data_IF_944160041375
#
_entry.id   IF_944160041375
#
_cell.length_a   1.000
_cell.length_b   1.000
_cell.length_c   1.000
_cell.angle_alpha   90.00
_cell.angle_beta   90.00
_cell.angle_gamma   90.00
#
_symmetry.space_group_name_H-M   'P 1'
#
loop_
_entity.id
_entity.type
_entity.pdbx_description
1 polymer ?
#
# COMPACT_ATOMS: atom_id res chain seq x y z
N UNK A 1 53.78 -0.28 -63.17
CA UNK A 1 53.40 0.83 -63.76
C UNK A 1 53.42 2.28 -62.65
N UNK A 2 53.93 3.47 -62.61
CA UNK A 2 54.35 4.62 -61.34
C UNK A 2 53.46 5.48 -62.11
N UNK A 3 53.18 6.33 -61.79
CA UNK A 3 52.75 8.28 -61.64
C UNK A 3 51.29 8.68 -61.56
N UNK A 4 50.86 9.56 -61.42
CA UNK A 4 51.71 11.20 -60.32
C UNK A 4 50.51 12.16 -60.71
N UNK A 5 50.55 12.88 -59.40
CA UNK A 5 50.15 13.71 -58.98
C UNK A 5 50.82 14.91 -59.51
N UNK A 6 50.56 15.93 -59.71
CA UNK A 6 50.00 17.12 -58.62
C UNK A 6 48.99 18.71 -59.36
N UNK A 7 48.75 19.66 -58.52
CA UNK A 7 49.01 20.64 -58.48
C UNK A 7 48.11 21.77 -59.07
N UNK A 8 47.78 22.78 -58.93
CA UNK A 8 47.86 24.01 -56.83
C UNK A 8 47.04 25.10 -57.79
N UNK A 9 46.19 26.08 -57.08
CA UNK A 9 46.48 27.69 -57.16
C UNK A 9 45.37 28.73 -57.92
N UNK A 10 45.34 29.58 -58.60
CA UNK A 10 44.85 30.44 -57.21
C UNK A 10 44.10 31.80 -57.95
N UNK A 11 43.06 32.39 -57.81
CA UNK A 11 42.37 33.15 -57.90
C UNK A 11 43.19 34.58 -58.78
N UNK A 12 42.41 35.42 -59.65
CA UNK A 12 41.88 36.46 -58.91
C UNK A 12 40.53 37.38 -59.06
N UNK A 13 40.24 38.30 -58.42
CA UNK A 13 39.06 38.97 -59.03
C UNK A 13 39.90 40.49 -59.36
N UNK A 14 39.34 41.17 -59.72
CA UNK A 14 37.73 42.33 -59.49
C UNK A 14 36.99 43.51 -60.54
N UNK A 15 36.00 43.69 -59.87
CA UNK A 15 35.29 45.21 -60.17
C UNK A 15 34.17 44.97 -61.80
N UNK A 16 33.23 45.51 -60.78
CA UNK A 16 31.87 46.45 -61.61
C UNK A 16 31.38 46.53 -62.61
N UNK A 17 30.31 46.79 -63.26
CA UNK A 17 29.47 47.98 -62.96
C UNK A 17 27.72 47.86 -62.56
N UNK A 18 27.08 48.60 -62.40
CA UNK A 18 25.95 48.26 -61.83
C UNK A 18 24.88 48.13 -62.56
N UNK A 19 23.55 47.79 -63.35
CA UNK A 19 22.29 48.31 -63.39
C UNK A 19 21.00 47.73 -62.76
N UNK A 20 19.55 48.51 -61.76
CA UNK A 20 18.58 48.23 -60.92
C UNK A 20 17.99 47.55 -61.53
N UNK A 21 16.97 46.59 -61.00
CA UNK A 21 15.68 47.35 -60.74
C UNK A 21 14.88 45.84 -60.17
N UNK A 22 14.00 46.39 -59.22
CA UNK A 22 12.73 45.64 -58.17
C UNK A 22 12.68 44.44 -57.76
N UNK A 23 11.99 44.27 -56.80
CA UNK A 23 11.70 42.82 -56.12
C UNK A 23 11.58 42.20 -54.97
N UNK A 24 10.67 42.79 -53.81
CA UNK A 24 10.75 42.85 -52.45
C UNK A 24 9.84 41.54 -52.49
N UNK A 25 10.15 40.59 -51.30
CA UNK A 25 9.74 39.79 -49.79
C UNK A 25 10.75 38.92 -49.68
N UNK A 26 10.75 39.56 -48.04
CA UNK A 26 11.28 39.30 -47.06
C UNK A 26 11.17 37.98 -46.39
N UNK A 27 11.89 37.26 -46.33
CA UNK A 27 12.21 35.75 -46.02
C UNK A 27 12.52 35.85 -44.49
N UNK A 28 11.72 35.35 -43.56
CA UNK A 28 11.28 35.12 -41.92
C UNK A 28 11.97 34.00 -42.33
N UNK A 29 13.09 34.31 -40.89
CA UNK A 29 13.64 33.49 -40.41
C UNK A 29 13.37 32.22 -38.98
N UNK A 30 13.04 31.23 -39.60
CA UNK A 30 12.62 29.87 -38.60
C UNK A 30 13.65 29.57 -37.65
N UNK A 31 13.71 30.55 -36.65
CA UNK A 31 14.74 30.00 -35.17
C UNK A 31 14.24 28.48 -34.75
N UNK A 32 14.91 27.73 -34.91
CA UNK A 32 14.28 26.14 -34.36
C UNK A 32 14.53 26.80 -32.95
N UNK A 33 13.57 26.48 -32.00
CA UNK A 33 12.98 26.38 -30.42
C UNK A 33 13.58 24.74 -30.21
N UNK A 34 14.45 24.16 -29.69
CA UNK A 34 14.52 23.11 -29.46
C UNK A 34 13.20 22.79 -27.77
N UNK A 35 12.18 22.85 -27.82
CA UNK A 35 11.06 22.43 -27.02
C UNK A 35 11.55 21.44 -25.95
N UNK A 36 12.50 21.28 -24.94
CA UNK A 36 12.66 20.09 -23.90
C UNK A 36 11.51 20.08 -23.70
N UNK A 37 10.53 19.15 -23.75
CA UNK A 37 9.64 18.46 -23.22
C UNK A 37 9.60 18.39 -21.89
N UNK A 38 9.08 19.42 -20.85
CA UNK A 38 8.98 19.33 -19.37
C UNK A 38 7.41 18.96 -19.85
N UNK A 39 7.48 17.11 -19.56
CA UNK A 39 6.53 16.97 -18.89
C UNK A 39 5.82 17.62 -17.60
N UNK A 40 5.39 18.68 -17.80
CA UNK A 40 3.88 19.05 -16.60
C UNK A 40 3.16 18.09 -16.63
N UNK A 41 3.51 17.49 -14.97
CA UNK A 41 2.94 16.29 -14.57
C UNK A 41 1.97 16.91 -13.69
N UNK A 42 0.51 16.81 -14.51
CA UNK A 42 -0.68 17.34 -13.80
C UNK A 42 -1.18 16.37 -12.60
N UNK A 43 -1.20 16.54 -11.48
CA UNK A 43 -0.79 15.86 -10.28
C UNK A 43 -2.47 15.05 -10.56
N UNK A 44 -2.93 13.93 -10.79
CA UNK A 44 -3.78 13.45 -11.11
C UNK A 44 -4.71 13.52 -9.68
N UNK A 45 -6.05 14.10 -9.91
CA UNK A 45 -6.63 14.92 -8.80
C UNK A 45 -7.38 14.16 -8.13
N UNK A 46 -7.45 14.17 -6.78
CA UNK A 46 -7.79 13.31 -5.50
C UNK A 46 -9.49 12.78 -6.25
N UNK A 47 -9.68 11.58 -5.80
CA UNK A 47 -11.40 11.58 -6.17
C UNK A 47 -12.32 12.39 -5.12
N UNK A 48 -12.95 12.83 -5.54
CA UNK A 48 -14.39 13.74 -5.11
C UNK A 48 -14.88 12.77 -3.91
N UNK A 49 -15.15 13.00 -2.60
CA UNK A 49 -15.84 13.13 -1.58
C UNK A 49 -17.43 12.43 -1.56
N UNK A 50 -17.83 11.03 -1.83
CA UNK A 50 -19.67 11.21 -1.77
C UNK A 50 -20.02 11.65 -0.43
N UNK A 51 -20.76 12.90 -0.84
CA UNK A 51 -21.65 13.12 0.79
C UNK A 51 -22.35 12.23 1.41
N UNK A 52 -23.27 11.53 0.70
CA UNK A 52 -23.98 10.35 1.43
C UNK A 52 -23.20 9.54 2.31
N UNK A 53 -22.16 9.19 1.45
CA UNK A 53 -21.17 7.82 2.57
C UNK A 53 -20.36 8.67 3.00
N UNK A 54 -20.32 10.03 2.92
CA UNK A 54 -19.53 10.95 4.22
C UNK A 54 -20.59 11.14 5.43
N UNK A 55 -21.81 11.56 5.22
CA UNK A 55 -22.44 11.46 6.22
C UNK A 55 -22.96 10.26 6.93
N UNK A 56 -22.38 9.64 6.83
CA UNK A 56 -22.65 8.02 7.48
C UNK A 56 -21.15 8.00 7.97
N UNK A 57 -20.25 7.94 7.69
CA UNK A 57 -18.87 8.02 8.21
C UNK A 57 -18.86 8.77 9.50
N UNK A 58 -19.86 10.29 9.36
CA UNK A 58 -19.63 11.12 10.85
C UNK A 58 -20.38 11.05 11.29
N UNK A 59 -21.36 9.68 11.42
CA UNK A 59 -22.21 9.44 12.26
C UNK A 59 -21.20 8.39 12.92
N UNK A 60 -20.82 7.19 12.33
CA UNK A 60 -19.87 6.23 12.90
C UNK A 60 -18.63 7.02 13.51
N UNK A 61 -17.93 7.93 12.82
CA UNK A 61 -16.70 8.85 13.92
C UNK A 61 -17.76 8.92 15.48
N UNK A 62 -18.83 9.73 15.24
CA UNK A 62 -19.22 10.26 16.92
C UNK A 62 -19.46 9.25 17.81
N UNK A 63 -19.60 8.05 16.78
CA UNK A 63 -19.99 6.45 17.80
C UNK A 63 -18.33 6.36 18.61
N UNK A 64 -17.23 6.39 17.22
CA UNK A 64 -16.05 6.16 17.73
C UNK A 64 -15.31 6.45 18.58
N UNK A 65 -15.73 8.08 18.87
CA UNK A 65 -14.98 9.15 19.30
C UNK A 65 -15.90 8.60 21.18
N UNK A 66 -17.05 8.39 21.07
CA UNK A 66 -17.92 8.12 22.37
C UNK A 66 -17.25 6.78 23.03
N UNK A 67 -17.12 5.84 22.01
CA UNK A 67 -16.18 4.77 22.97
C UNK A 67 -14.88 5.03 23.17
N UNK A 68 -14.23 6.03 22.34
CA UNK A 68 -12.48 6.38 22.95
C UNK A 68 -12.26 6.87 24.01
N UNK A 69 -13.41 7.74 24.18
CA UNK A 69 -13.72 8.75 25.83
C UNK A 69 -13.69 7.69 27.05
N UNK A 70 -13.99 6.73 27.17
CA UNK A 70 -14.24 5.71 27.53
C UNK A 70 -13.11 4.61 28.16
N UNK A 71 -12.09 5.06 27.69
CA UNK A 71 -10.88 3.77 27.29
C UNK A 71 -9.80 4.77 28.12
N UNK A 72 -9.36 4.32 29.30
CA UNK A 72 -8.47 4.47 30.07
C UNK A 72 -6.98 4.36 30.00
N UNK A 73 -5.80 5.97 30.07
CA UNK A 73 -4.99 5.92 30.46
C UNK A 73 -4.01 6.59 29.42
N UNK A 74 -2.96 6.98 29.66
CA UNK A 74 -1.86 7.85 28.49
C UNK A 74 -0.89 6.87 27.55
N UNK A 75 -0.77 5.36 28.35
CA UNK A 75 0.45 4.52 27.66
C UNK A 75 -0.67 3.27 26.86
N UNK A 76 0.22 2.85 25.96
CA UNK A 76 -0.84 1.81 25.05
C UNK A 76 -0.07 0.36 25.55
N UNK A 77 -1.37 -0.30 25.46
CA UNK A 77 -0.72 -1.58 26.07
C UNK A 77 -1.29 -2.37 25.56
N UNK A 78 -0.67 -4.09 25.54
CA UNK A 78 -1.76 -4.91 24.66
C UNK A 78 -3.03 -4.81 25.09
N UNK A 79 -3.38 -5.71 24.26
CA UNK A 79 -4.74 -5.92 24.78
C UNK A 79 -5.68 -6.98 23.83
N UNK A 80 -6.41 -7.59 23.61
CA UNK A 80 -7.05 -8.27 23.04
C UNK A 80 -8.60 -8.30 22.89
N UNK A 81 -9.05 -8.35 21.59
CA UNK A 81 -10.60 -7.88 21.01
C UNK A 81 -11.30 -8.73 20.95
N UNK A 82 -12.64 -8.22 21.16
CA UNK A 82 -13.35 -9.75 20.81
C UNK A 82 -14.63 -8.87 20.00
N UNK A 83 -14.79 -9.80 18.64
CA UNK A 83 -15.83 -9.39 18.17
C UNK A 83 -17.28 -9.39 18.41
N UNK A 84 -17.58 -8.88 18.70
CA UNK A 84 -19.37 -8.55 19.18
C UNK A 84 -20.48 -9.08 18.26
N UNK A 85 -20.63 -10.24 19.22
CA UNK A 85 -21.75 -11.42 19.16
C UNK A 85 -21.06 -13.00 18.64
N UNK A 86 -19.73 -12.90 18.67
CA UNK A 86 -19.14 -14.07 18.59
C UNK A 86 -17.86 -14.42 18.97
N UNK A 87 -17.64 -15.50 19.14
CA UNK A 87 -16.56 -16.00 20.23
C UNK A 87 -14.75 -16.10 19.33
N UNK A 88 -15.14 -15.05 18.31
CA UNK A 88 -13.80 -14.87 17.48
C UNK A 88 -13.01 -13.77 18.04
N UNK A 89 -11.68 -13.73 18.65
CA UNK A 89 -10.88 -13.04 19.32
C UNK A 89 -9.81 -12.89 18.38
N UNK A 90 -8.73 -11.36 18.65
CA UNK A 90 -8.10 -10.46 17.90
C UNK A 90 -6.84 -10.13 18.51
N UNK A 91 -5.32 -10.69 18.83
CA UNK A 91 -4.54 -8.92 19.79
C UNK A 91 -3.70 -8.67 19.00
N UNK A 92 -3.77 -7.37 19.88
CA UNK A 92 -3.62 -5.91 19.17
C UNK A 92 -2.14 -5.59 20.01
N UNK A 93 -0.76 -5.39 19.28
CA UNK A 93 0.05 -5.10 20.06
C UNK A 93 0.66 -3.29 20.01
N UNK A 94 0.81 -3.00 21.21
CA UNK A 94 1.47 -1.06 21.17
C UNK A 94 2.17 -0.73 20.47
N UNK A 95 2.66 -0.28 19.54
CA UNK A 95 3.95 -0.33 18.39
C UNK A 95 4.39 1.53 18.84
N UNK A 96 5.28 1.79 19.40
CA UNK A 96 5.59 2.96 19.98
C UNK A 96 6.01 4.15 18.96
N UNK A 97 5.40 5.23 19.57
CA UNK A 97 6.20 6.67 19.12
C UNK A 97 7.48 6.49 18.76
N UNK A 98 8.01 7.30 17.42
CA UNK A 98 9.31 7.02 16.95
C UNK A 98 9.70 8.16 15.75
N UNK A 99 10.73 7.30 15.28
CA UNK A 99 11.69 7.71 14.27
C UNK A 99 12.00 6.75 13.86
N UNK A 100 12.18 6.31 12.47
CA UNK A 100 13.12 5.75 11.64
C UNK A 100 13.21 5.93 10.45
N UNK A 101 14.57 4.89 9.58
CA UNK A 101 14.78 5.20 8.10
C UNK A 101 13.69 4.28 7.75
N UNK A 102 13.36 4.54 6.91
CA UNK A 102 12.76 4.22 5.89
C UNK A 102 12.89 3.76 4.49
N UNK A 103 13.11 2.28 3.98
CA UNK A 103 13.88 2.14 2.70
C UNK A 103 15.03 1.40 3.22
N UNK A 104 15.70 0.63 2.21
CA UNK A 104 16.90 0.35 2.60
C UNK A 104 18.28 0.84 2.06
N UNK A 105 19.10 0.70 2.57
CA UNK A 105 20.51 1.17 2.36
C UNK A 105 21.46 0.99 1.19
N UNK A 106 22.35 1.78 0.28
CA UNK A 106 22.43 1.35 -1.34
C UNK A 106 23.19 -0.05 -1.56
N UNK A 107 24.07 -0.51 -0.60
CA UNK A 107 24.80 -1.86 0.12
C UNK A 107 24.46 -2.96 0.19
N UNK A 108 22.22 -3.00 0.55
CA UNK A 108 21.97 -4.05 1.38
C UNK A 108 21.26 -4.75 0.03
N UNK A 109 22.22 -6.32 -0.28
CA UNK A 109 21.67 -7.25 -0.88
C UNK A 109 20.59 -7.58 -0.87
N UNK A 110 20.10 -7.62 -2.80
CA UNK A 110 18.90 -8.13 -3.48
C UNK A 110 17.96 -6.53 -3.03
N UNK A 111 18.46 -5.26 -2.88
CA UNK A 111 18.05 -4.14 -3.08
C UNK A 111 17.42 -3.59 -4.15
N UNK A 112 16.10 -3.54 -4.21
CA UNK A 112 15.59 -2.76 -5.30
C UNK A 112 15.27 -1.03 -5.12
N UNK A 113 15.57 -0.70 -6.63
CA UNK A 113 15.60 0.78 -6.69
C UNK A 113 14.57 1.59 -5.76
N UNK A 114 13.19 1.28 -5.67
CA UNK A 114 12.12 1.84 -5.23
C UNK A 114 11.99 1.86 -4.03
N UNK A 115 13.27 1.43 -3.15
CA UNK A 115 13.74 1.25 -1.76
C UNK A 115 14.31 2.41 -1.37
N UNK A 116 14.29 2.89 -2.16
CA UNK A 116 15.11 4.29 -1.73
C UNK A 116 14.61 5.91 -2.21
N UNK A 117 15.36 7.08 -1.89
CA UNK A 117 16.45 6.83 -0.79
C UNK A 117 15.90 7.00 0.08
N UNK A 118 16.47 6.27 1.19
CA UNK A 118 16.42 6.20 2.46
C UNK A 118 15.90 7.63 2.97
N UNK A 119 15.00 7.45 3.75
CA UNK A 119 14.20 8.88 4.48
C UNK A 119 14.16 8.95 6.15
N UNK A 120 14.15 8.90 6.97
CA UNK A 120 13.85 9.43 8.37
C UNK A 120 12.34 9.75 8.43
N UNK A 121 11.47 8.77 8.98
CA UNK A 121 10.15 9.17 9.14
C UNK A 121 9.29 8.50 10.46
N UNK A 122 9.12 9.85 10.90
CA UNK A 122 8.20 9.83 12.30
C UNK A 122 6.75 9.82 12.83
N UNK A 123 6.48 8.57 13.40
CA UNK A 123 5.16 8.45 13.50
C UNK A 123 4.88 8.56 15.05
N UNK A 124 3.21 8.67 14.82
CA UNK A 124 2.70 8.78 16.51
C UNK A 124 2.53 7.06 16.87
N UNK A 125 2.04 6.79 18.26
CA UNK A 125 2.12 5.90 19.13
C UNK A 125 0.77 5.30 18.36
N UNK A 126 0.51 3.77 17.91
CA UNK A 126 -0.52 2.92 17.69
C UNK A 126 -0.80 1.72 17.88
N UNK A 127 -1.72 1.19 17.48
CA UNK A 127 -1.72 -0.71 17.96
C UNK A 127 -1.65 -1.03 16.42
N UNK A 128 -1.29 -2.03 16.25
CA UNK A 128 -1.27 -2.99 14.82
C UNK A 128 -1.68 -4.47 15.69
N UNK A 129 -2.17 -5.33 14.70
CA UNK A 129 -2.98 -6.60 14.94
C UNK A 129 -1.45 -7.74 14.79
N UNK A 130 -1.26 -8.62 16.33
CA UNK A 130 -0.29 -9.34 16.08
C UNK A 130 -0.23 -10.11 15.05
N UNK A 131 -0.74 -10.29 14.44
CA UNK A 131 -1.07 -11.64 12.83
C UNK A 131 -1.38 -10.90 11.83
N UNK A 132 -1.47 -11.37 10.61
CA UNK A 132 -2.12 -11.00 9.57
C UNK A 132 -3.71 -11.47 9.75
N UNK A 133 -4.75 -10.81 9.85
CA UNK A 133 -6.61 -10.85 9.59
C UNK A 133 -6.50 -12.25 9.56
N UNK A 134 -6.68 -13.32 10.19
CA UNK A 134 -7.15 -14.99 9.97
C UNK A 134 -8.99 -15.19 9.35
N UNK A 135 -8.82 -15.95 8.62
CA UNK A 135 -10.06 -16.61 7.92
C UNK A 135 -11.35 -16.63 8.84
N UNK A 136 -10.86 -17.06 10.55
CA UNK A 136 -12.01 -16.72 11.15
C UNK A 136 -12.42 -15.35 11.67
N UNK A 137 -11.98 -14.00 11.40
CA UNK A 137 -12.51 -12.90 11.56
C UNK A 137 -12.75 -12.52 10.28
N UNK A 138 -12.25 -13.32 9.04
CA UNK A 138 -12.58 -12.17 7.99
C UNK A 138 -14.04 -13.03 7.26
N UNK A 139 -14.32 -14.31 7.46
CA UNK A 139 -15.66 -14.94 7.37
C UNK A 139 -16.80 -14.31 7.93
N UNK A 140 -16.72 -13.70 9.17
CA UNK A 140 -17.62 -13.01 9.67
C UNK A 140 -18.09 -12.07 8.90
N UNK A 141 -17.06 -11.05 8.48
CA UNK A 141 -17.40 -9.77 7.69
C UNK A 141 -18.06 -9.92 6.12
N UNK A 142 -17.85 -11.68 5.59
CA UNK A 142 -18.33 -12.11 4.33
C UNK A 142 -19.68 -12.66 4.62
N UNK A 143 -20.10 -13.48 5.51
CA UNK A 143 -21.11 -14.10 5.33
C UNK A 143 -22.02 -14.22 6.69
N UNK A 144 -21.53 -13.04 8.03
CA UNK A 144 -22.30 -13.07 8.93
C UNK A 144 -22.75 -11.44 9.82
N UNK A 145 -22.30 -10.57 8.60
CA UNK A 145 -22.21 -8.83 8.72
C UNK A 145 -23.13 -8.44 10.03
N UNK A 146 -24.61 -9.46 10.28
CA UNK A 146 -25.41 -8.97 10.81
C UNK A 146 -25.65 -9.44 12.16
N UNK A 147 -24.48 -10.57 12.45
CA UNK A 147 -24.55 -11.52 13.81
C UNK A 147 -24.55 -10.70 15.12
N UNK A 148 -24.80 -9.24 14.51
CA UNK A 148 -25.25 -8.21 15.81
C UNK A 148 -26.62 -7.88 15.21
N UNK A 149 -27.72 -8.38 16.16
CA UNK A 149 -28.90 -7.63 15.50
C UNK A 149 -28.86 -6.09 15.91
N UNK A 150 -30.00 -5.13 15.34
CA UNK A 150 -29.74 -3.89 15.55
C UNK A 150 -29.38 -3.63 16.75
N UNK A 151 -28.57 -2.72 17.28
CA UNK A 151 -28.38 -2.01 18.27
C UNK A 151 -29.28 -1.21 17.96
N UNK A 152 -30.16 -1.56 19.56
CA UNK A 152 -31.39 -1.10 19.32
C UNK A 152 -32.09 0.78 18.76
N UNK A 153 -32.66 0.21 17.70
CA UNK A 153 -33.30 2.01 16.99
C UNK A 153 -32.04 2.28 16.38
N UNK A 154 -31.15 2.37 15.64
CA UNK A 154 -30.37 3.02 14.61
C UNK A 154 -30.60 2.72 12.91
N UNK A 155 -30.53 3.31 12.05
CA UNK A 155 -30.84 3.13 10.49
C UNK A 155 -29.52 2.33 9.96
N UNK A 156 -29.87 1.04 9.29
CA UNK A 156 -29.20 0.09 8.23
C UNK A 156 -27.48 0.58 8.57
N UNK A 157 -26.85 -0.77 8.84
CA UNK A 157 -25.32 -0.42 8.90
C UNK A 157 -24.98 -0.58 7.17
N UNK A 158 -24.54 0.97 6.95
CA UNK A 158 -24.29 1.01 5.64
C UNK A 158 -22.96 0.65 5.01
N UNK A 159 -22.21 -0.27 5.61
CA UNK A 159 -20.77 -1.32 5.31
C UNK A 159 -21.44 -2.03 4.25
N UNK A 160 -20.64 -1.45 2.74
CA UNK A 160 -20.85 -2.81 1.66
C UNK A 160 -19.66 -4.01 2.10
N UNK A 161 -20.18 -5.48 1.79
CA UNK A 161 -20.05 -6.56 2.01
C UNK A 161 -19.61 -7.84 0.79
N UNK A 162 -18.33 -8.23 0.85
CA UNK A 162 -18.33 -9.34 -0.12
C UNK A 162 -19.67 -9.66 -0.46
N UNK A 163 -19.98 -9.93 -2.18
CA UNK A 163 -20.29 -10.73 -2.55
C UNK A 163 -20.23 -12.28 -2.48
N UNK A 164 -21.32 -13.07 -2.60
CA UNK A 164 -19.97 -14.78 -2.60
C UNK A 164 -19.50 -14.87 -3.67
N UNK A 165 -18.17 -15.38 -3.14
CA UNK A 165 -17.35 -15.69 -3.92
C UNK A 165 -17.56 -16.88 -5.00
N UNK A 166 -17.43 -16.67 -6.32
CA UNK A 166 -17.59 -18.04 -7.21
C UNK A 166 -16.24 -19.37 -7.17
N UNK A 167 -15.38 -19.01 -6.18
CA UNK A 167 -14.40 -20.25 -5.83
C UNK A 167 -14.09 -20.17 -4.70
N UNK A 168 -13.71 -21.20 -3.99
CA UNK A 168 -13.01 -20.82 -2.80
C UNK A 168 -11.53 -20.20 -2.28
N UNK A 169 -12.09 -19.08 -1.72
CA UNK A 169 -10.96 -18.01 -1.54
C UNK A 169 -9.93 -18.42 -0.96
N UNK A 170 -10.12 -19.25 -0.38
CA UNK A 170 -8.51 -19.57 0.25
C UNK A 170 -7.39 -21.12 -0.59
N UNK A 171 -8.26 -21.01 -1.82
CA UNK A 171 -7.35 -22.08 -2.87
C UNK A 171 -7.18 -23.55 -1.85
N UNK A 172 -7.90 -24.12 -1.44
CA UNK A 172 -7.99 -25.59 -0.43
C UNK A 172 -6.84 -25.31 0.33
N UNK A 173 -6.26 -24.42 1.15
CA UNK A 173 -4.76 -24.47 1.60
C UNK A 173 -4.86 -24.01 3.16
N UNK A 174 -5.73 -23.73 3.52
CA UNK A 174 -6.63 -23.88 4.94
C UNK A 174 -7.16 -22.99 5.29
N UNK A 175 -7.95 -22.49 6.36
CA UNK A 175 -8.64 -21.33 6.81
C UNK A 175 -9.03 -21.56 8.02
N UNK A 176 -8.92 -22.50 9.10
CA UNK A 176 -8.83 -22.11 11.08
C UNK A 176 -7.45 -21.74 10.95
N UNK A 177 -7.52 -20.58 11.94
CA UNK A 177 -6.34 -20.01 12.15
C UNK A 177 -4.99 -19.51 11.13
N UNK A 178 -5.53 -19.85 9.47
CA UNK A 178 -4.78 -19.61 8.92
C UNK A 178 -5.07 -18.01 8.04
N UNK A 179 -4.42 -16.75 7.41
CA UNK A 179 -4.61 -15.89 6.81
C UNK A 179 -5.52 -15.52 6.06
N UNK A 180 -6.55 -14.60 5.64
CA UNK A 180 -7.59 -14.80 5.37
C UNK A 180 -6.55 -13.94 3.99
N UNK A 181 -6.60 -14.68 2.42
CA UNK A 181 -6.22 -14.09 1.19
C UNK A 181 -7.32 -14.08 -0.20
N UNK A 182 -6.56 -13.67 -1.01
CA UNK A 182 -7.39 -13.49 -2.29
C UNK A 182 -8.48 -12.44 -1.78
N UNK A 183 -8.52 -11.17 -1.13
CA UNK A 183 -9.12 -9.88 -1.13
C UNK A 183 -8.32 -8.80 -2.42
N UNK A 184 -9.21 -8.02 -2.39
CA UNK A 184 -8.58 -7.10 -3.50
C UNK A 184 -8.45 -5.92 -2.09
N UNK A 185 -7.81 -5.08 -2.47
CA UNK A 185 -6.91 -3.56 -1.56
C UNK A 185 -9.20 -3.05 -0.84
N UNK A 186 -9.70 -2.78 -1.75
CA UNK A 186 -11.36 -2.62 -1.99
C UNK A 186 -11.73 -3.46 -0.23
N UNK A 187 -11.56 -4.73 -0.36
CA UNK A 187 -12.80 -5.38 0.49
C UNK A 187 -11.69 -4.98 1.34
N UNK A 188 -10.25 -5.68 1.65
CA UNK A 188 -9.86 -5.38 3.21
C UNK A 188 -9.61 -3.78 3.65
N UNK A 189 -9.92 -3.14 2.83
CA UNK A 189 -10.13 -1.51 3.58
C UNK A 189 -11.56 -1.05 4.20
N UNK A 190 -12.89 -2.41 3.44
CA UNK A 190 -13.99 -2.03 4.16
C UNK A 190 -14.19 -3.22 5.10
N UNK A 191 -13.01 -4.08 5.24
CA UNK A 191 -13.50 -5.11 6.28
C UNK A 191 -13.05 -4.46 7.67
N UNK A 192 -11.77 -2.93 7.67
CA UNK A 192 -11.43 -2.33 8.38
C UNK A 192 -12.37 -1.51 9.13
N UNK A 193 -13.41 -1.19 7.64
CA UNK A 193 -14.92 -0.27 8.62
C UNK A 193 -15.52 -1.08 9.10
N UNK A 194 -16.07 -2.36 8.93
CA UNK A 194 -16.72 -2.97 9.25
C UNK A 194 -16.45 -3.77 10.73
N UNK A 195 -15.25 -3.62 10.85
CA UNK A 195 -14.73 -4.05 12.47
C UNK A 195 -14.54 -3.08 13.29
N UNK A 196 -14.46 -1.54 12.44
CA UNK A 196 -14.83 -0.50 13.57
C UNK A 196 -16.29 0.18 13.97
N UNK A 197 -17.19 -0.32 13.30
CA UNK A 197 -18.82 -0.35 13.32
C UNK A 197 -18.90 -1.08 14.16
N UNK A 198 -18.16 -2.73 14.06
CA UNK A 198 -18.66 -3.76 15.19
C UNK A 198 -18.11 -3.18 16.52
N UNK A 199 -16.79 -3.10 16.94
CA UNK A 199 -16.14 -2.91 18.06
C UNK A 199 -16.39 -1.86 18.24
N UNK A 200 -16.79 -0.29 17.38
CA UNK A 200 -16.56 0.45 18.33
C UNK A 200 -15.20 1.53 18.54
N UNK A 201 -13.98 0.67 17.84
CA UNK A 201 -12.86 1.34 17.38
C UNK A 201 -12.63 1.41 16.32
N UNK A 202 -11.50 2.70 15.94
CA UNK A 202 -11.48 2.71 14.38
C UNK A 202 -9.98 1.77 14.16
N UNK A 203 -10.42 1.00 13.44
CA UNK A 203 -9.31 0.31 12.59
C UNK A 203 -9.15 0.39 11.10
N UNK A 204 -7.91 0.29 10.26
CA UNK A 204 -8.23 0.51 9.39
C UNK A 204 -6.64 -0.15 8.94
N UNK A 205 -6.61 -0.44 7.52
CA UNK A 205 -4.60 -0.72 6.61
C UNK A 205 -3.36 -0.13 7.51
N UNK A 206 -2.23 -0.76 7.69
CA UNK A 206 -1.14 0.25 7.56
C UNK A 206 -0.89 1.04 6.66
N UNK A 207 -0.16 2.12 6.94
CA UNK A 207 0.21 2.93 6.05
C UNK A 207 1.72 2.24 5.39
N UNK A 208 2.36 2.64 4.73
CA UNK A 208 3.81 1.75 3.79
C UNK A 208 4.96 1.81 5.52
N UNK A 209 4.59 3.07 5.67
CA UNK A 209 5.59 3.53 7.09
C UNK A 209 5.20 2.90 7.92
N UNK A 210 3.91 2.86 8.11
CA UNK A 210 3.70 2.10 9.57
C UNK A 210 3.88 0.50 9.43
N UNK A 211 4.14 -0.13 8.56
CA UNK A 211 3.85 -1.18 8.16
C UNK A 211 5.40 -1.56 7.96
N UNK A 212 6.44 -1.01 7.47
CA UNK A 212 7.87 -0.59 7.47
C UNK A 212 8.54 -0.74 9.34
N UNK A 213 8.32 0.16 9.62
CA UNK A 213 8.35 0.95 10.97
C UNK A 213 8.10 -0.37 11.79
N UNK A 214 6.74 -0.85 11.75
CA UNK A 214 6.24 -1.88 12.66
C UNK A 214 7.13 -3.50 12.51
N UNK A 215 7.27 -3.84 10.93
CA UNK A 215 8.38 -5.43 10.63
C UNK A 215 10.06 -5.02 11.29
N UNK A 216 10.95 -3.47 11.26
CA UNK A 216 11.74 -3.52 11.40
C UNK A 216 11.82 -3.52 13.13
N UNK A 217 11.11 -3.12 13.80
CA UNK A 217 10.77 -3.12 15.82
C UNK A 217 12.18 -2.43 15.86
N UNK A 218 12.58 -1.48 15.66
CA UNK A 218 13.62 -0.98 16.14
C UNK A 218 15.33 -1.31 15.63
N UNK A 219 15.19 -1.98 14.85
CA UNK A 219 16.13 -2.11 14.44
C UNK A 219 16.65 -1.63 12.51
N UNK A 220 17.59 -1.56 12.24
CA UNK A 220 18.18 -1.15 10.68
C UNK A 220 18.34 -2.19 9.46
N UNK A 221 18.02 -3.47 9.98
CA UNK A 221 19.03 -4.43 9.11
C UNK A 221 18.03 -4.78 8.41
N UNK A 222 18.11 -5.60 7.09
CA UNK A 222 17.20 -6.06 6.37
C UNK A 222 16.33 -7.41 6.78
N UNK A 223 15.95 -7.52 7.90
CA UNK A 223 15.20 -8.46 8.39
C UNK A 223 14.92 -7.98 9.88
N UNK A 224 14.07 -8.17 10.85
CA UNK A 224 14.14 -7.38 12.28
C UNK A 224 15.04 -8.23 13.11
N UNK A 225 15.46 -9.67 12.15
CA UNK A 225 16.40 -10.66 13.52
C UNK A 225 17.57 -10.16 12.76
N UNK A 226 18.14 -9.40 12.26
CA UNK A 226 19.74 -9.20 11.39
C UNK A 226 19.49 -9.05 9.51
N UNK A 227 20.50 -9.28 9.43
CA UNK A 227 20.81 -9.54 7.86
C UNK A 227 21.39 -10.92 6.81
N UNK A 228 21.32 -11.73 8.32
CA UNK A 228 21.40 -13.20 7.81
C UNK A 228 19.93 -14.21 7.55
N UNK A 229 20.18 -14.11 6.04
CA UNK A 229 18.81 -14.71 5.33
C UNK A 229 18.41 -16.18 6.26
N UNK A 230 19.78 -17.14 6.42
CA UNK A 230 19.54 -18.15 6.79
C UNK A 230 18.25 -17.87 8.05
N UNK A 231 18.33 -17.14 8.97
CA UNK A 231 17.38 -17.01 10.17
C UNK A 231 16.38 -17.01 9.66
N UNK A 232 15.56 -16.59 8.48
CA UNK A 232 14.27 -16.57 7.87
C UNK A 232 13.72 -18.06 7.77
N UNK A 233 14.21 -19.06 8.53
CA UNK A 233 13.77 -20.33 8.71
C UNK A 233 13.05 -20.36 10.29
N UNK A 234 13.46 -20.07 10.94
CA UNK A 234 12.77 -19.78 12.38
C UNK A 234 11.67 -18.40 12.06
N UNK A 235 11.44 -17.69 11.15
CA UNK A 235 10.65 -16.39 11.50
C UNK A 235 9.80 -16.32 10.16
N UNK A 236 9.82 -17.03 9.34
CA UNK A 236 8.75 -16.98 8.09
C UNK A 236 8.49 -18.38 7.56
N UNK A 237 7.47 -18.47 7.02
CA UNK A 237 6.98 -18.75 6.27
C UNK A 237 7.11 -18.32 4.66
N UNK A 238 8.03 -19.40 3.83
CA UNK A 238 8.90 -18.67 2.64
C UNK A 238 8.82 -20.14 1.80
N UNK A 239 9.09 -20.12 0.36
CA UNK A 239 9.47 -20.79 -0.68
C UNK A 239 9.04 -22.37 -0.01
N UNK A 240 7.73 -22.83 0.22
CA UNK A 240 6.58 -23.55 0.84
C UNK A 240 5.46 -23.83 -0.42
N UNK A 241 4.91 -24.75 -0.39
CA UNK A 241 3.47 -24.60 -1.16
C UNK A 241 2.79 -24.15 -0.65
N UNK A 242 2.60 -24.41 0.33
CA UNK A 242 1.41 -23.66 0.74
C UNK A 242 1.29 -22.47 2.19
N UNK A 243 0.92 -21.84 2.34
CA UNK A 243 0.43 -20.89 3.51
C UNK A 243 0.04 -21.66 4.65
N UNK A 244 0.75 -20.81 5.72
CA UNK A 244 0.75 -21.33 7.21
C UNK A 244 -0.44 -20.80 8.18
N UNK A 245 -0.64 -21.50 9.01
CA UNK A 245 -1.24 -20.84 10.48
C UNK A 245 -0.37 -19.35 10.66
N UNK A 246 -1.35 -18.68 11.30
CA UNK A 246 -0.79 -17.25 11.77
C UNK A 246 -0.16 -17.42 12.85
N UNK A 247 0.71 -16.74 13.17
CA UNK A 247 1.85 -16.78 14.93
C UNK A 247 2.49 -17.92 15.01
N UNK A 248 2.65 -18.96 13.90
CA UNK A 248 3.59 -20.03 14.32
C UNK A 248 5.20 -19.99 14.12
N UNK A 249 5.70 -19.05 13.19
CA UNK A 249 6.99 -18.62 13.50
C UNK A 249 7.15 -17.30 14.76
N UNK A 250 8.60 -17.70 15.04
CA UNK A 250 9.42 -16.42 15.84
C UNK A 250 8.87 -14.79 15.48
N UNK A 251 8.16 -14.26 16.66
CA UNK A 251 7.81 -12.85 16.43
C UNK A 251 9.26 -12.05 15.70
N UNK A 252 8.87 -10.93 15.77
CA UNK A 252 10.14 -9.85 15.86
C UNK A 252 10.47 -9.13 17.31
N UNK A 253 11.17 -8.69 17.22
CA UNK A 253 11.24 -7.59 18.54
C UNK A 253 9.92 -6.72 19.12
N UNK A 254 9.02 -6.75 18.78
CA UNK A 254 7.72 -5.89 19.30
C UNK A 254 6.91 -7.31 19.55
N UNK A 255 6.80 -8.31 19.04
CA UNK A 255 5.48 -9.45 19.33
C UNK A 255 4.55 -9.73 18.54
N UNK A 256 5.08 -9.25 17.10
CA UNK A 256 4.70 -9.12 15.57
C UNK A 256 4.65 -10.35 15.01
N UNK A 257 4.26 -11.51 14.80
CA UNK A 257 3.91 -12.52 13.94
C UNK A 257 4.18 -12.03 12.57
N UNK A 258 4.69 -13.00 11.55
CA UNK A 258 4.66 -13.47 9.63
C UNK A 258 5.04 -11.66 9.38
N UNK A 259 5.84 -10.79 9.85
CA UNK A 259 6.11 -10.00 9.29
C UNK A 259 7.01 -10.13 8.01
N UNK A 260 7.70 -11.05 7.95
CA UNK A 260 9.01 -11.91 6.55
C UNK A 260 8.12 -13.03 6.25
N UNK A 261 7.17 -13.27 5.41
CA UNK A 261 6.51 -14.17 4.81
C UNK A 261 5.18 -14.34 5.18
N UNK A 262 4.57 -15.50 4.68
CA UNK A 262 3.84 -16.66 5.03
C UNK A 262 2.24 -15.52 4.13
N UNK A 263 1.71 -14.21 4.20
CA UNK A 263 1.40 -13.80 3.23
C UNK A 263 1.57 -12.30 2.75
N UNK A 264 1.38 -11.94 1.47
CA UNK A 264 2.16 -10.10 1.48
C UNK A 264 0.59 -9.24 2.13
N UNK A 265 1.05 -8.41 2.69
CA UNK A 265 0.03 -7.54 3.39
C UNK A 265 -0.57 -6.65 2.49
N UNK A 266 -2.09 -5.85 2.31
CA UNK A 266 -2.05 -4.63 1.82
C UNK A 266 -1.58 -3.46 2.78
N UNK A 267 -1.28 -2.16 2.27
CA UNK A 267 -1.46 -1.36 2.95
C UNK A 267 -2.16 0.28 2.43
N UNK A 268 -2.52 1.44 2.78
CA UNK A 268 -3.05 1.99 2.21
C UNK A 268 -2.16 2.40 1.28
N UNK A 269 -1.18 2.81 0.97
CA UNK A 269 -0.45 3.45 0.08
C UNK A 269 -1.22 3.03 -1.30
N UNK A 270 -0.77 4.01 -2.32
CA UNK A 270 -1.18 3.40 -3.57
C UNK A 270 0.56 3.46 -4.20
N UNK A 271 1.08 2.52 -4.89
CA UNK A 271 2.53 2.64 -4.87
C UNK A 271 2.98 3.03 -6.59
N UNK A 272 4.04 4.41 -5.45
CA UNK A 272 4.68 4.84 -6.60
C UNK A 272 6.20 4.72 -6.36
N UNK A 273 7.03 3.96 -7.62
CA UNK A 273 8.32 4.21 -7.39
C UNK A 273 9.08 4.98 -7.03
N UNK A 274 9.14 6.09 -7.27
CA UNK A 274 9.85 7.52 -6.22
C UNK A 274 8.88 7.95 -4.81
N UNK A 275 7.88 6.51 -4.64
CA UNK A 275 7.63 7.64 -3.37
C UNK A 275 8.34 8.26 -2.36
N UNK A 276 9.43 7.84 -2.09
CA UNK A 276 10.10 7.89 -1.09
C UNK A 276 10.94 9.20 -1.33
N UNK A 277 11.39 9.74 -2.44
CA UNK A 277 11.84 10.36 -2.92
C UNK A 277 10.99 11.97 -2.55
N UNK A 278 9.71 11.83 -3.06
CA UNK A 278 8.42 12.63 -2.57
C UNK A 278 8.34 12.89 -1.02
N UNK A 279 8.62 12.19 -0.21
CA UNK A 279 8.51 12.33 1.20
C UNK A 279 9.16 14.11 1.55
N UNK A 280 7.88 14.59 1.99
CA UNK A 280 8.26 16.32 2.96
C UNK A 280 9.36 16.01 4.02
N UNK A 281 10.49 17.00 3.69
CA UNK A 281 11.67 16.92 4.70
C UNK A 281 11.93 15.10 5.46
N UNK A 282 12.90 15.35 6.09
CA UNK A 282 14.28 14.58 6.71
C UNK A 282 14.43 14.70 8.14
N UNK A 283 13.51 14.54 9.37
CA UNK A 283 12.39 13.57 9.22
C UNK A 283 11.25 13.93 8.70
N UNK A 284 10.70 13.15 7.79
CA UNK A 284 8.80 13.45 7.22
C UNK A 284 8.03 12.75 8.25
N UNK A 285 6.84 13.79 8.43
CA UNK A 285 5.66 13.25 9.42
C UNK A 285 5.26 11.46 8.66
N UNK A 286 4.72 10.42 8.79
CA UNK A 286 4.14 9.64 8.49
C UNK A 286 2.98 9.86 7.68
N UNK A 287 2.83 9.86 6.48
CA UNK A 287 1.56 10.13 5.54
C UNK A 287 1.44 8.92 4.92
N UNK A 288 0.82 9.34 4.02
CA UNK A 288 0.62 7.89 2.79
C UNK A 288 0.31 8.29 1.23
N UNK A 289 0.33 7.78 0.46
CA UNK A 289 -0.23 8.53 -1.16
C UNK A 289 -1.49 8.02 -1.23
N UNK A 290 -1.99 8.94 -1.50
CA UNK A 290 -3.41 9.04 -1.59
C UNK A 290 -3.62 7.97 -3.30
N UNK A 291 -4.72 6.97 -3.03
CA UNK A 291 -4.91 6.69 -4.65
C UNK A 291 -5.79 7.75 -5.15
N UNK A 292 -4.95 7.72 -6.98
CA UNK A 292 -5.62 7.99 -7.84
C UNK A 292 -6.19 7.10 -8.97
N UNK A 293 -6.08 5.74 -8.80
CA UNK A 293 -6.05 4.78 -9.64
C UNK A 293 -6.21 3.37 -9.26
N UNK A 294 -6.99 2.35 -9.58
CA UNK A 294 -7.45 0.90 -8.87
C UNK A 294 -5.75 0.23 -8.76
N UNK A 295 -5.21 0.25 -9.16
CA UNK A 295 -3.79 -0.14 -9.14
C UNK A 295 -2.36 0.63 -9.89
N UNK A 296 -1.18 0.92 -9.33
CA UNK A 296 -0.58 -0.14 -8.13
C UNK A 296 -1.04 0.12 -6.73
N UNK A 297 -1.15 -0.59 -5.92
CA UNK A 297 -1.08 -0.46 -4.75
C UNK A 297 -0.44 -0.71 -3.84
N UNK A 298 0.01 -0.82 -2.85
CA UNK A 298 1.51 -1.52 -2.09
C UNK A 298 0.95 -2.59 -1.08
N UNK A 299 2.13 -3.37 -1.50
CA UNK A 299 1.99 -4.67 -1.25
C UNK A 299 3.11 -4.70 0.18
N UNK A 300 3.19 -5.64 1.35
CA UNK A 300 4.63 -5.82 2.11
C UNK A 300 4.50 -7.35 2.87
N UNK A 301 5.51 -7.36 2.93
CA UNK A 301 5.89 -8.50 3.93
C UNK A 301 6.67 -9.58 2.70
N UNK A 302 6.29 -9.87 2.06
CA UNK A 302 6.76 -11.25 0.96
C UNK A 302 5.14 -12.53 1.54
N UNK A 303 5.76 -13.37 0.80
CA UNK A 303 4.68 -14.67 0.62
C UNK A 303 5.31 -16.06 1.32
N UNK A 304 4.60 -16.78 1.24
CA UNK A 304 4.58 -18.22 1.21
C UNK A 304 5.57 -18.95 -0.21
N UNK A 305 5.61 -18.40 -0.79
CA UNK A 305 6.10 -18.53 -2.05
C UNK A 305 7.27 -18.29 -2.36
N UNK A 306 7.47 -16.77 -2.27
CA UNK A 306 8.89 -15.77 -2.19
C UNK A 306 9.93 -16.42 -1.34
N UNK A 307 10.93 -15.52 -2.11
CA UNK A 307 12.14 -16.28 -1.55
C UNK A 307 13.05 -14.87 -1.02
N UNK A 308 14.49 -14.76 0.00
CA UNK A 308 14.13 -14.11 1.39
C UNK A 308 14.81 -12.85 0.76
N UNK A 309 14.90 -12.41 -0.43
CA UNK A 309 14.76 -11.44 -1.16
C UNK A 309 13.53 -10.06 -1.11
N UNK A 310 12.84 -10.94 -1.13
CA UNK A 310 10.97 -10.53 -1.21
C UNK A 310 10.33 -10.40 0.18
N UNK A 311 11.17 -11.12 0.99
CA UNK A 311 10.99 -10.57 2.92
C UNK A 311 11.23 -9.88 3.59
N UNK A 312 12.46 -9.20 2.90
CA UNK A 312 13.48 -7.85 3.86
C UNK A 312 11.93 -6.40 4.04
N UNK A 313 12.50 -6.41 5.16
CA UNK A 313 11.68 -5.33 5.67
C UNK A 313 11.52 -3.98 4.64
N UNK A 314 12.27 -3.54 3.95
CA UNK A 314 12.32 -2.46 2.71
C UNK A 314 11.53 -2.95 1.32
N UNK A 315 11.34 -4.30 1.53
CA UNK A 315 10.95 -4.89 0.11
C UNK A 315 9.73 -4.65 -0.22
N UNK A 316 9.28 -3.99 -1.29
CA UNK A 316 7.58 -3.30 -1.94
C UNK A 316 7.61 -4.41 -2.96
N UNK A 317 6.01 -4.08 -3.13
CA UNK A 317 5.60 -4.37 -4.19
C UNK A 317 4.33 -4.05 -4.67
N UNK A 318 3.80 -3.45 -5.67
CA UNK A 318 2.94 -2.70 -6.31
C UNK A 318 1.85 -3.96 -7.16
N UNK A 319 1.00 -3.99 -6.73
CA UNK A 319 -0.34 -4.60 -7.36
C UNK A 319 -0.59 -4.53 -8.39
N UNK A 320 -1.45 -5.54 -9.20
CA UNK A 320 -1.72 -5.12 -10.97
C UNK A 320 -2.81 -5.69 -11.12
N UNK A 321 -3.33 -5.08 -12.44
CA UNK A 321 -4.41 -6.07 -12.47
C UNK A 321 -4.52 -7.29 -13.16
N UNK A 322 -3.28 -8.00 -13.13
CA UNK A 322 -2.92 -9.08 -13.21
C UNK A 322 -3.45 -10.01 -12.89
N UNK A 323 -3.58 -9.53 -11.22
CA UNK A 323 -4.15 -10.69 -10.21
C UNK A 323 -5.64 -10.77 -10.10
N UNK A 324 -6.57 -9.96 -11.08
CA UNK A 324 -7.83 -10.85 -11.17
C UNK A 324 -7.99 -11.15 -13.21
N UNK A 325 -7.16 -11.47 -13.40
CA UNK A 325 -6.90 -11.62 -15.00
C UNK A 325 -8.40 -13.08 -15.82
N UNK A 326 -8.28 -13.61 -14.33
CA UNK A 326 -9.17 -15.24 -14.90
C UNK A 326 -10.15 -14.88 -13.77
N UNK A 327 -10.51 -13.41 -13.24
CA UNK A 327 -11.93 -13.36 -12.92
C UNK A 327 -13.15 -13.07 -14.07
N UNK A 328 -14.07 -13.99 -14.08
CA UNK A 328 -14.75 -14.19 -15.08
C UNK A 328 -15.75 -12.84 -15.46
N UNK A 329 -15.79 -12.02 -15.12
CA UNK A 329 -16.99 -11.41 -14.42
C UNK A 329 -16.66 -9.89 -15.38
N UNK A 330 -17.76 -9.33 -16.03
CA UNK A 330 -17.63 -7.93 -16.54
C UNK A 330 -18.71 -7.23 -15.83
N UNK A 331 -18.47 -6.00 -15.27
CA UNK A 331 -16.55 -5.60 -14.55
C UNK A 331 -16.32 -6.84 -13.67
N UNK A 332 -14.82 -6.52 -13.31
CA UNK A 332 -14.32 -7.71 -12.68
C UNK A 332 -14.60 -7.06 -11.24
N UNK A 333 -14.62 -8.44 -10.32
CA UNK A 333 -14.82 -8.35 -8.51
C UNK A 333 -14.27 -7.15 -7.94
N UNK A 334 -14.66 -6.34 -7.58
CA UNK A 334 -14.03 -5.39 -6.03
C UNK A 334 -14.02 -6.18 -5.04
N UNK A 335 -14.06 -7.21 -5.11
CA UNK A 335 -14.11 -8.54 -3.84
C UNK A 335 -12.75 -8.97 -3.83
N UNK A 336 -12.60 -9.63 -4.90
CA UNK A 336 -11.83 -11.12 -4.79
C UNK A 336 -10.63 -11.08 -5.57
N UNK A 337 -9.45 -11.57 -5.55
CA UNK A 337 -8.05 -11.69 -6.25
C UNK A 337 -8.12 -13.38 -7.27
N UNK A 338 -8.30 -13.50 -8.20
CA UNK A 338 -8.17 -14.83 -8.65
C UNK A 338 -7.06 -15.34 -9.29
N UNK A 339 -5.84 -14.40 -8.91
CA UNK A 339 -4.29 -14.44 -9.56
C UNK A 339 -3.19 -14.35 -8.60
N UNK A 340 -3.79 -13.93 -7.27
CA UNK A 340 -2.98 -13.96 -5.91
C UNK A 340 -3.52 -14.31 -4.47
N UNK A 341 -3.43 -15.79 -4.66
CA UNK A 341 -3.63 -16.43 -3.16
C UNK A 341 -2.77 -16.20 -2.15
N UNK A 342 -1.60 -14.94 -2.34
CA UNK A 342 -0.60 -14.72 -1.66
C UNK A 342 -0.94 -13.23 -1.21
N UNK A 343 -2.38 -12.74 -1.12
CA UNK A 343 -1.86 -11.38 -0.48
C UNK A 343 -3.38 -11.41 0.56
N UNK A 344 -2.70 -11.09 1.57
CA UNK A 344 -3.70 -10.82 2.81
C UNK A 344 -3.68 -9.46 3.70
N UNK A 345 -4.20 -9.55 4.51
CA UNK A 345 -3.85 -8.04 5.12
C UNK A 345 -3.73 -8.32 6.46
N UNK A 346 -3.30 -6.95 7.72
CA UNK A 346 -3.46 -7.07 8.74
C UNK A 346 -3.46 -5.63 9.11
N UNK A 347 -4.49 -5.12 10.63
CA UNK A 347 -4.86 -3.81 10.45
C UNK A 347 -4.55 -3.39 11.58
N UNK A 348 -4.79 -1.78 11.68
CA UNK A 348 -4.27 -0.90 12.86
C UNK A 348 -5.30 -0.57 13.58
N UNK A 349 -4.73 0.29 14.71
CA UNK A 349 -5.99 1.21 15.57
C UNK A 349 -4.91 2.23 15.60
N UNK A 350 -4.80 3.25 15.08
CA UNK A 350 -4.49 4.63 15.42
C UNK A 350 -4.97 5.03 16.72
N UNK A 351 -4.11 5.69 17.73
CA UNK A 351 -4.54 6.41 19.29
C UNK A 351 -5.48 7.36 18.84
N UNK A 352 -5.61 8.16 18.01
CA UNK A 352 -6.10 9.52 17.48
C UNK A 352 -7.24 9.06 16.34
N UNK A 353 -8.73 9.47 16.77
CA UNK A 353 -9.36 9.39 15.76
C UNK A 353 -9.16 10.52 14.90
N UNK A 354 -8.84 10.60 13.29
CA UNK A 354 -9.06 11.23 12.73
C UNK A 354 -10.54 11.91 12.16
N UNK A 355 -10.09 13.03 11.51
CA UNK A 355 -11.90 13.60 10.88
C UNK A 355 -12.50 12.64 9.96
N UNK A 356 -13.42 12.75 9.91
CA UNK A 356 -14.45 11.91 9.31
C UNK A 356 -14.04 12.15 7.81
N UNK A 357 -13.52 12.85 7.15
CA UNK A 357 -13.18 12.86 5.88
C UNK A 357 -11.74 12.29 5.50
N UNK A 358 -10.60 11.86 6.75
CA UNK A 358 -9.66 10.91 6.67
C UNK A 358 -10.05 9.61 6.58
N UNK A 359 -11.40 9.37 7.76
CA UNK A 359 -11.78 8.33 8.14
C UNK A 359 -12.35 7.57 6.64
N UNK A 360 -13.21 8.49 5.85
CA UNK A 360 -13.53 8.19 4.66
C UNK A 360 -13.02 7.93 3.24
N UNK A 361 -11.55 8.39 3.60
CA UNK A 361 -10.05 8.15 2.67
C UNK A 361 -9.58 6.75 2.98
N UNK A 362 -9.48 6.90 4.56
CA UNK A 362 -8.80 5.40 4.75
C UNK A 362 -9.71 4.07 4.14
N UNK A 363 -10.85 4.24 4.19
CA UNK A 363 -11.60 2.96 3.92
C UNK A 363 -12.19 2.91 2.66
N UNK A 364 -12.23 3.97 1.84
CA UNK A 364 -12.33 4.34 0.50
C UNK A 364 -11.73 4.84 -0.68
N UNK A 365 -10.37 4.40 -0.35
CA UNK A 365 -9.16 4.67 -1.33
C UNK A 365 -9.09 3.49 -2.10
N UNK A 366 -9.67 2.07 -2.00
CA UNK A 366 -9.29 1.14 -2.39
C UNK A 366 -10.81 1.55 -4.15
N UNK A 367 -10.48 1.15 -5.29
CA UNK A 367 -11.37 1.25 -6.36
C UNK A 367 -12.43 0.48 -6.11
N UNK A 368 -14.08 0.88 -6.64
CA UNK A 368 -15.14 0.73 -6.71
C UNK A 368 -15.28 -0.17 -8.25
N UNK A 369 -14.87 0.43 -9.23
CA UNK A 369 -15.14 -0.17 -10.38
C UNK A 369 -13.56 0.05 -11.23
N UNK A 370 -13.03 -1.25 -11.52
CA UNK A 370 -11.82 -1.40 -12.42
C UNK A 370 -12.28 -1.94 -13.81
N UNK A 371 -12.06 -1.00 -14.64
CA UNK A 371 -12.84 -0.11 -15.75
C UNK A 371 -12.14 -0.50 -16.94
#
# INVERSE_FOLDING_TARGET
MITGIPSRAQAPTPLSVRLRTIGVLARVAIGCALLAGLSVFCPAAERPIDPARLAVVKQLRERLVKTAGKTPGPALRPYEESIPGTIVKFAMIPIPAGTFTMGSPPGEPDRRPDEGPQKKVTLPAFWMGKCEVSWDEYELFMYAPDLTGPAENEKPDAVSHPTKPYSDPSFGMGIEGFPAVSMTHHAASKFCEWLSAKTGHFYRLPTEAEWEYAARAGTATAYSFGDDPARLAEHAWMQAEKYAKVGERKPNPWGLHDMHGNVCEWTLDQYLPDAYARLPGNPAPATWVRSTQPYPHVVRGGSWNDGPARLRSAARLGSSPEWKKDDPGLPKSVWYLTNAPWVGFRVVRPREIPSAEELYRTWNSGVAMDR
#
